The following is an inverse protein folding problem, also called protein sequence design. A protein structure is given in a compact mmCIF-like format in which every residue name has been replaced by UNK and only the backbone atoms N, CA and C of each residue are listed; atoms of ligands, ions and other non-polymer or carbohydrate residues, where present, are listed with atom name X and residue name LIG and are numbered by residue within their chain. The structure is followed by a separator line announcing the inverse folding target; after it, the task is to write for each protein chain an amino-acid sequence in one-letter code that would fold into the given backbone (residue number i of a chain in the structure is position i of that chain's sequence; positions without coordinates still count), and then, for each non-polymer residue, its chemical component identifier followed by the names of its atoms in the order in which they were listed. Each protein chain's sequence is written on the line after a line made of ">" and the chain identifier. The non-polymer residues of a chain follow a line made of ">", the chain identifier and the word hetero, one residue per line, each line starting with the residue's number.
data_IF_632884367917
#
_entry.id   IF_632884367917
#
_cell.length_a   1.000
_cell.length_b   1.000
_cell.length_c   1.000
_cell.angle_alpha   90.00
_cell.angle_beta   90.00
_cell.angle_gamma   90.00
#
_symmetry.space_group_name_H-M   'P 1'
#
loop_
_entity.id
_entity.type
_entity.pdbx_description
1 polymer ?
#
# COMPACT_ATOMS: atom_id res chain seq x y z
N UNK A 1 -9.78 2.34 41.50
CA UNK A 1 -8.36 1.32 41.40
C UNK A 1 -9.15 0.24 39.87
N UNK A 2 -8.43 0.16 39.39
CA UNK A 2 -8.30 -1.34 38.57
C UNK A 2 -8.20 -2.30 39.75
N UNK A 3 -9.23 -3.35 39.89
CA UNK A 3 -9.24 -4.49 40.63
C UNK A 3 -8.00 -5.83 40.40
N UNK A 4 -7.28 -5.81 41.37
CA UNK A 4 -6.55 -6.39 41.24
C UNK A 4 -6.79 -8.24 40.29
N UNK A 5 -7.85 -8.75 40.71
CA UNK A 5 -8.47 -9.98 39.97
C UNK A 5 -8.49 -9.97 38.35
N UNK A 6 -8.84 -8.47 37.86
CA UNK A 6 -8.94 -7.94 36.48
C UNK A 6 -7.40 -8.19 36.27
N UNK A 7 -6.57 -7.48 36.57
CA UNK A 7 -5.49 -7.55 36.18
C UNK A 7 -4.95 -9.13 36.00
N UNK A 8 -5.24 -9.52 37.07
CA UNK A 8 -4.89 -11.07 36.95
C UNK A 8 -5.54 -11.61 36.16
N UNK A 9 -6.85 -11.64 35.81
CA UNK A 9 -7.02 -12.73 34.39
C UNK A 9 -6.80 -12.29 33.09
N UNK A 10 -6.17 -11.14 33.08
CA UNK A 10 -5.79 -10.42 31.76
C UNK A 10 -4.63 -11.05 31.48
N UNK A 11 -3.64 -11.42 33.20
CA UNK A 11 -2.66 -11.92 32.28
C UNK A 11 -2.32 -13.35 32.28
N UNK A 12 -3.14 -13.97 33.27
CA UNK A 12 -3.98 -15.58 32.30
C UNK A 12 -4.38 -15.69 31.14
N UNK A 13 -5.45 -14.67 30.79
CA UNK A 13 -5.94 -14.94 29.19
C UNK A 13 -5.32 -14.40 27.87
N UNK A 14 -3.85 -13.31 28.39
CA UNK A 14 -2.84 -12.97 27.50
C UNK A 14 -1.58 -14.03 28.00
N UNK A 15 -1.13 -14.10 28.81
CA UNK A 15 -0.03 -15.17 28.70
C UNK A 15 -0.18 -16.46 29.03
N UNK A 16 -1.28 -17.15 29.33
CA UNK A 16 -1.20 -18.34 29.81
C UNK A 16 -2.14 -18.67 28.25
N UNK A 17 -3.27 -18.27 27.97
CA UNK A 17 -4.10 -18.69 26.91
C UNK A 17 -3.12 -18.03 25.15
N UNK A 18 -3.44 -16.83 25.74
CA UNK A 18 -3.27 -16.39 24.12
C UNK A 18 -1.67 -16.42 23.84
N UNK A 19 -0.70 -16.97 24.38
CA UNK A 19 0.72 -17.69 23.86
C UNK A 19 0.09 -18.52 22.96
N UNK A 20 -1.13 -20.09 23.42
CA UNK A 20 -1.11 -20.63 22.26
C UNK A 20 -1.85 -20.51 21.37
N UNK A 21 -2.43 -19.00 21.16
CA UNK A 21 -3.66 -18.94 19.92
C UNK A 21 -2.55 -18.03 18.90
N UNK A 22 -2.63 -18.61 17.82
CA UNK A 22 -2.44 -18.23 16.52
C UNK A 22 -2.93 -16.50 16.07
N UNK A 23 -1.96 -16.03 15.30
CA UNK A 23 -2.40 -14.37 15.30
C UNK A 23 -3.79 -14.41 14.77
N UNK A 24 -4.35 -14.93 13.83
CA UNK A 24 -5.75 -15.34 12.72
C UNK A 24 -7.08 -15.52 14.82
N UNK A 25 -6.21 -16.20 14.99
CA UNK A 25 -7.96 -16.48 16.30
C UNK A 25 -7.84 -15.26 17.57
N UNK A 26 -6.53 -14.56 17.58
CA UNK A 26 -6.23 -13.21 18.11
C UNK A 26 -7.10 -12.14 17.60
N UNK A 27 -6.91 -12.17 16.16
CA UNK A 27 -7.95 -11.43 15.47
C UNK A 27 -9.24 -11.47 15.72
N UNK A 28 -9.77 -12.67 15.32
CA UNK A 28 -11.24 -13.04 15.43
C UNK A 28 -11.33 -13.08 16.85
N UNK A 29 -10.92 -13.07 17.54
CA UNK A 29 -11.56 -12.61 19.31
C UNK A 29 -11.38 -10.98 19.63
N UNK A 30 -10.82 -10.51 19.30
CA UNK A 30 -10.57 -8.67 19.20
C UNK A 30 -11.66 -8.48 18.31
N UNK A 31 -12.40 -9.05 17.31
CA UNK A 31 -13.43 -8.62 16.28
C UNK A 31 -14.65 -9.47 17.23
N UNK A 32 -15.28 -10.57 18.22
CA UNK A 32 -16.26 -10.62 18.54
C UNK A 32 -17.57 -9.95 19.10
N UNK A 33 -17.25 -8.59 19.07
CA UNK A 33 -17.81 -7.41 19.89
C UNK A 33 -18.12 -7.96 21.58
N UNK A 34 -16.81 -8.13 21.90
CA UNK A 34 -16.17 -8.24 23.56
C UNK A 34 -15.57 -7.39 23.64
N UNK A 35 -15.71 -6.04 24.42
CA UNK A 35 -14.51 -4.95 24.55
C UNK A 35 -13.39 -5.59 25.31
N UNK A 36 -13.58 -6.09 26.24
CA UNK A 36 -12.99 -6.68 27.20
C UNK A 36 -11.06 -7.39 26.14
N UNK A 37 -12.28 -8.76 25.20
CA UNK A 37 -11.06 -9.36 24.29
C UNK A 37 -10.79 -8.39 23.32
N UNK A 38 -11.29 -7.35 22.96
CA UNK A 38 -11.06 -6.29 21.63
C UNK A 38 -10.11 -5.53 22.41
N UNK A 39 -9.55 -5.11 24.11
CA UNK A 39 -8.32 -4.48 24.11
C UNK A 39 -7.46 -5.76 24.15
N UNK A 40 -7.67 -6.78 24.93
CA UNK A 40 -6.22 -7.64 25.01
C UNK A 40 -6.00 -8.33 23.30
N UNK A 41 -6.45 -8.41 22.13
CA UNK A 41 -6.33 -8.46 21.18
C UNK A 41 -5.97 -7.46 20.27
N UNK A 42 -6.77 -6.43 20.07
CA UNK A 42 -6.04 -4.83 19.50
C UNK A 42 -5.01 -5.13 18.60
N UNK A 43 -3.82 -4.94 19.55
CA UNK A 43 -2.49 -5.25 18.78
C UNK A 43 -2.34 -6.01 18.12
N UNK A 44 -2.22 -7.42 18.75
CA UNK A 44 -1.75 -8.79 17.27
C UNK A 44 -2.92 -8.40 16.39
N UNK A 45 -4.23 -8.12 16.46
CA UNK A 45 -5.05 -8.23 15.73
C UNK A 45 -4.80 -6.69 14.28
N UNK A 46 -4.50 -6.01 14.58
CA UNK A 46 -3.66 -4.63 14.07
C UNK A 46 -2.87 -5.23 12.93
N UNK A 47 -1.66 -6.04 13.86
CA UNK A 47 -0.31 -6.37 13.34
C UNK A 47 -0.48 -7.75 11.86
N UNK A 48 -1.59 -8.51 12.43
CA UNK A 48 -1.75 -9.38 11.30
C UNK A 48 -2.67 -8.43 9.98
N UNK A 49 -3.61 -7.54 10.26
CA UNK A 49 -4.12 -7.03 8.95
C UNK A 49 -2.89 -5.95 8.53
N UNK A 50 -1.97 -5.10 9.14
CA UNK A 50 -0.58 -5.11 8.76
C UNK A 50 0.15 -5.58 7.88
N UNK A 51 0.26 -6.87 8.31
CA UNK A 51 0.73 -7.92 7.58
C UNK A 51 0.28 -8.81 6.19
N UNK A 52 -0.93 -8.18 6.60
CA UNK A 52 -2.16 -8.88 5.06
C UNK A 52 -1.62 -7.61 4.16
N UNK A 53 -1.88 -6.51 4.43
CA UNK A 53 -2.07 -5.11 3.32
C UNK A 53 -0.37 -5.01 3.30
N UNK A 54 0.88 -5.26 3.49
CA UNK A 54 1.87 -5.28 3.04
C UNK A 54 2.47 -6.19 2.13
N UNK A 55 1.48 -7.63 1.91
CA UNK A 55 1.93 -8.37 1.35
C UNK A 55 0.88 -7.66 0.13
N UNK A 56 -0.06 -7.12 0.17
CA UNK A 56 -0.94 -6.57 -0.93
C UNK A 56 -0.17 -5.60 -1.90
N UNK A 57 0.72 -4.86 -1.06
CA UNK A 57 1.39 -4.19 -1.70
C UNK A 57 2.90 -3.86 -2.25
N UNK A 58 3.12 -4.81 -1.61
CA UNK A 58 4.32 -5.77 -2.15
C UNK A 58 4.41 -6.96 -3.37
N UNK A 59 3.66 -6.77 -3.81
CA UNK A 59 3.04 -7.88 -4.75
C UNK A 59 3.23 -9.04 -4.40
N UNK A 60 3.15 -9.81 -3.45
CA UNK A 60 3.20 -11.09 -2.70
C UNK A 60 2.00 -12.33 -2.89
N UNK A 61 1.56 -11.93 -4.05
CA UNK A 61 -0.07 -12.55 -4.36
C UNK A 61 0.11 -13.69 -3.50
N UNK A 62 0.47 -14.57 -3.70
CA UNK A 62 0.73 -16.12 -3.09
C UNK A 62 -0.04 -15.89 -1.37
N UNK A 63 0.68 -14.77 -0.34
CA UNK A 63 1.05 -14.83 0.83
C UNK A 63 -0.19 -13.91 0.91
N UNK A 64 -0.90 -13.27 0.29
CA UNK A 64 -1.83 -12.57 0.40
C UNK A 64 -2.92 -13.28 0.47
N UNK A 65 -3.22 -14.02 -0.48
CA UNK A 65 -4.17 -15.37 -1.03
C UNK A 65 -4.20 -16.36 0.22
N UNK A 66 -3.08 -16.55 0.54
CA UNK A 66 -2.86 -17.33 1.78
C UNK A 66 -3.49 -17.22 2.91
N UNK A 67 -3.72 -15.89 3.40
CA UNK A 67 -4.27 -15.31 4.24
C UNK A 67 -5.92 -14.73 4.18
N UNK A 68 -6.00 -14.50 2.88
CA UNK A 68 -7.46 -14.66 2.39
C UNK A 68 -8.56 -16.13 2.72
N UNK A 69 -7.47 -17.06 2.34
CA UNK A 69 -8.28 -18.42 2.49
C UNK A 69 -8.64 -19.16 4.04
N UNK A 70 -7.67 -18.39 4.73
CA UNK A 70 -8.16 -18.74 6.49
C UNK A 70 -8.98 -17.46 6.72
N UNK A 71 -9.13 -16.13 6.12
CA UNK A 71 -10.56 -15.72 6.57
C UNK A 71 -10.57 -14.49 5.77
N UNK A 72 -11.65 -14.58 4.89
CA UNK A 72 -12.07 -13.58 3.98
C UNK A 72 -12.57 -12.36 4.42
N UNK A 73 -12.55 -12.12 6.14
CA UNK A 73 -13.14 -10.97 6.30
C UNK A 73 -11.99 -9.96 6.38
N UNK A 74 -10.38 -9.93 6.31
CA UNK A 74 -9.14 -9.55 6.00
C UNK A 74 -9.83 -8.17 4.97
N UNK A 75 -10.16 -8.76 4.09
CA UNK A 75 -11.04 -7.40 2.93
C UNK A 75 -11.51 -6.31 3.32
N UNK A 76 -12.24 -6.69 4.71
CA UNK A 76 -13.32 -5.39 5.18
C UNK A 76 -11.97 -4.37 6.36
N UNK A 77 -10.95 -4.69 6.18
CA UNK A 77 -9.59 -4.17 7.20
C UNK A 77 -9.18 -3.22 6.51
N UNK A 78 -8.85 -1.74 7.02
CA UNK A 78 -8.17 -0.92 6.78
C UNK A 78 -7.07 -0.72 7.39
N UNK A 79 -5.90 0.09 6.82
CA UNK A 79 -4.40 0.05 7.68
C UNK A 79 -3.56 0.87 6.78
N UNK A 80 -2.72 1.72 7.80
CA UNK A 80 -1.78 1.85 6.96
C UNK A 80 -0.23 1.16 6.51
N UNK A 81 0.09 1.18 5.57
CA UNK A 81 1.46 -0.05 4.93
C UNK A 81 2.01 1.09 4.19
N UNK A 82 3.53 0.98 4.23
CA UNK A 82 4.46 1.59 3.46
C UNK A 82 4.82 0.73 2.49
N UNK A 83 4.81 1.11 0.80
CA UNK A 83 5.18 0.39 -0.35
C UNK A 83 6.21 0.02 -0.53
N UNK A 84 6.76 -1.09 -1.75
CA UNK A 84 8.10 -0.58 -2.38
C UNK A 84 8.56 0.45 -2.68
N UNK A 85 8.08 1.71 -3.12
CA UNK A 85 8.35 2.61 -3.36
C UNK A 85 8.42 3.71 -2.02
N UNK A 86 8.51 3.42 -0.39
CA UNK A 86 8.46 3.96 0.23
C UNK A 86 7.62 4.99 0.32
N UNK A 87 6.48 5.08 -0.03
CA UNK A 87 5.12 5.78 0.25
C UNK A 87 4.03 4.93 1.26
N UNK A 88 3.86 5.81 1.94
CA UNK A 88 2.53 5.46 3.09
C UNK A 88 1.18 5.86 2.54
N UNK A 89 0.91 4.10 2.33
CA UNK A 89 -0.67 4.11 1.73
C UNK A 89 -1.66 3.48 3.09
N UNK A 90 -2.85 4.27 2.68
CA UNK A 90 -3.93 4.03 3.43
C UNK A 90 -4.97 3.63 2.91
N UNK A 91 -5.47 2.19 3.36
CA UNK A 91 -7.12 1.63 2.56
C UNK A 91 -6.98 -0.16 2.88
N UNK A 92 -7.99 -0.47 2.60
CA UNK A 92 -8.44 -1.74 2.12
C UNK A 92 -7.30 -2.37 1.49
N UNK A 93 -6.99 -3.74 1.34
CA UNK A 93 -6.37 -4.21 0.25
C UNK A 93 -7.01 -4.24 -1.13
N UNK A 94 -7.82 -4.49 -1.51
CA UNK A 94 -8.78 -3.96 -2.44
C UNK A 94 -8.31 -3.01 -3.31
N UNK A 95 -8.58 -1.56 -2.15
CA UNK A 95 -8.23 -0.26 -2.82
C UNK A 95 -7.01 -0.23 -3.05
N UNK A 96 -5.94 -0.35 -1.98
CA UNK A 96 -4.78 -0.58 -2.64
C UNK A 96 -3.70 -1.37 -3.63
N UNK A 97 -4.41 -2.54 -3.90
CA UNK A 97 -4.44 -3.39 -5.42
C UNK A 97 -4.67 -2.60 -6.59
N UNK A 98 -5.89 -1.90 -6.73
CA UNK A 98 -6.76 -1.05 -7.77
C UNK A 98 -6.20 0.14 -7.89
N UNK A 99 -5.72 0.63 -6.41
CA UNK A 99 -5.01 2.21 -7.03
C UNK A 99 -3.36 2.03 -7.15
N UNK A 100 -2.73 1.06 -7.29
CA UNK A 100 -1.32 0.32 -7.68
C UNK A 100 -1.87 0.00 -9.31
N UNK A 101 -2.83 -0.41 -9.73
CA UNK A 101 -2.91 -1.03 -10.87
C UNK A 101 -2.21 -1.97 -11.25
N UNK A 102 -2.26 -3.04 -9.97
CA UNK A 102 -2.01 -4.65 -9.77
C UNK A 102 -3.00 -5.81 -10.45
N UNK A 103 -2.89 -5.51 -11.51
CA UNK A 103 -4.13 -6.50 -12.13
C UNK A 103 -4.20 -7.43 -11.82
N UNK A 104 -3.27 -8.57 -11.06
CA UNK A 104 -3.34 -9.90 -10.37
C UNK A 104 -3.73 -10.38 -8.95
N UNK A 105 -3.64 -8.72 -8.44
CA UNK A 105 -3.56 -9.06 -7.09
C UNK A 105 -5.35 -8.44 -7.06
N UNK A 106 -5.75 -7.62 -7.81
CA UNK A 106 -7.07 -7.18 -7.43
C UNK A 106 -7.86 -8.29 -7.85
N UNK A 107 -7.64 -9.08 -9.34
CA UNK A 107 -8.62 -9.97 -9.99
C UNK A 107 -8.67 -11.42 -8.45
N UNK A 108 -7.35 -11.61 -7.50
CA UNK A 108 -7.43 -12.22 -7.29
C UNK A 108 -8.25 -12.32 -6.00
N UNK A 109 -8.28 -10.89 -5.19
CA UNK A 109 -9.32 -10.08 -4.11
C UNK A 109 -10.53 -10.15 -4.50
N UNK A 110 -10.76 -10.23 -5.74
CA UNK A 110 -12.87 -10.00 -6.20
C UNK A 110 -13.03 -11.22 -5.83
N UNK A 111 -12.47 -12.76 -6.16
CA UNK A 111 -13.13 -13.68 -5.71
C UNK A 111 -13.69 -13.73 -4.65
N UNK A 112 -12.23 -13.20 -3.42
CA UNK A 112 -12.85 -13.51 -2.07
C UNK A 112 -13.94 -12.52 -1.56
N UNK A 113 -14.20 -11.52 -2.24
CA UNK A 113 -15.78 -10.59 -1.76
C UNK A 113 -17.49 -11.69 -1.94
N UNK A 114 -16.90 -12.48 -2.91
CA UNK A 114 -18.01 -13.62 -3.37
C UNK A 114 -18.58 -14.38 -2.41
N UNK A 115 -17.49 -14.51 -0.95
CA UNK A 115 -17.71 -15.45 0.08
C UNK A 115 -18.34 -14.57 1.14
N UNK A 116 -18.03 -12.87 1.16
CA UNK A 116 -18.69 -12.19 2.02
C UNK A 116 -20.43 -11.98 1.63
N UNK A 117 -21.16 -11.90 2.75
CA UNK A 117 -22.78 -12.03 2.80
C UNK A 117 -22.53 -10.43 2.31
N UNK A 118 -22.28 -9.52 2.33
CA UNK A 118 -22.72 -8.42 1.59
C UNK A 118 -21.13 -8.25 0.45
N UNK A 119 -20.78 -8.93 0.48
CA UNK A 119 -19.16 -8.30 -0.75
C UNK A 119 -19.36 -7.96 -1.90
N UNK A 120 -20.37 -7.90 -2.54
CA UNK A 120 -20.72 -6.80 -3.98
C UNK A 120 -21.14 -5.81 -3.31
N UNK A 121 -21.64 -5.39 -2.45
CA UNK A 121 -22.17 -3.29 -1.61
C UNK A 121 -20.79 -3.09 -1.60
N UNK A 122 -19.95 -3.84 -0.62
CA UNK A 122 -18.83 -3.44 0.03
C UNK A 122 -17.71 -3.67 -0.83
N UNK A 123 -17.56 -4.34 -1.88
CA UNK A 123 -16.10 -3.86 -3.04
C UNK A 123 -16.65 -2.83 -3.83
N UNK A 124 -17.96 -2.31 -4.01
CA UNK A 124 -18.32 -1.16 -4.71
C UNK A 124 -18.16 0.20 -3.57
N UNK A 125 -18.50 -0.05 -2.46
CA UNK A 125 -18.38 1.07 -1.49
C UNK A 125 -16.85 1.44 -1.60
N UNK A 126 -15.83 0.33 -0.99
CA UNK A 126 -14.70 0.51 -2.00
C UNK A 126 -14.02 0.97 -2.51
N UNK A 127 -14.24 0.53 -3.94
CA UNK A 127 -13.97 1.29 -5.08
C UNK A 127 -14.30 3.08 -5.12
N UNK A 128 -15.54 3.04 -4.62
CA UNK A 128 -16.14 4.66 -5.02
C UNK A 128 -15.38 5.80 -3.91
N UNK A 129 -14.86 4.82 -2.24
CA UNK A 129 -13.82 5.65 -1.57
C UNK A 129 -12.82 5.51 -1.71
N UNK A 130 -11.91 4.99 -2.94
CA UNK A 130 -10.69 5.27 -3.47
C UNK A 130 -10.74 6.32 -4.89
N UNK A 131 -11.77 6.01 -5.58
CA UNK A 131 -12.00 6.94 -6.66
C UNK A 131 -13.68 7.89 -6.50
N UNK A 132 -13.53 8.58 -5.59
CA UNK A 132 -15.05 9.39 -5.06
C UNK A 132 -15.22 10.42 -6.43
N UNK A 133 -13.51 10.86 -7.48
CA UNK A 133 -14.51 11.61 -8.30
C UNK A 133 -13.74 10.72 -9.61
N UNK A 134 -14.19 9.75 -9.92
CA UNK A 134 -13.73 8.57 -10.53
C UNK A 134 -12.19 8.52 -10.86
N UNK A 135 -11.85 7.32 -11.94
CA UNK A 135 -10.24 6.79 -12.21
C UNK A 135 -10.00 8.23 -12.80
N UNK A 136 -9.20 8.91 -12.21
CA UNK A 136 -8.46 10.04 -13.21
C UNK A 136 -7.04 9.91 -12.88
N UNK A 137 -5.91 10.43 -14.06
CA UNK A 137 -4.86 10.65 -13.48
C UNK A 137 -4.36 11.86 -13.16
N UNK A 138 -3.96 11.98 -11.97
CA UNK A 138 -2.72 13.46 -11.66
C UNK A 138 -2.08 14.14 -13.28
N UNK A 139 -2.31 15.21 -12.92
CA UNK A 139 -1.73 16.39 -14.37
C UNK A 139 0.05 15.86 -13.71
N UNK A 140 1.09 15.92 -14.28
CA UNK A 140 2.77 15.76 -14.31
C UNK A 140 2.88 17.52 -14.70
N UNK A 141 3.47 17.95 -13.33
CA UNK A 141 3.51 19.21 -13.91
C UNK A 141 5.01 19.02 -13.96
N UNK A 142 5.86 18.19 -13.17
CA UNK A 142 7.26 18.41 -13.53
C UNK A 142 7.89 18.49 -14.93
N UNK A 143 8.91 19.93 -14.98
CA UNK A 143 9.09 19.66 -16.78
C UNK A 143 10.57 19.11 -16.84
N UNK A 144 10.20 18.20 -17.44
CA UNK A 144 11.59 17.36 -17.89
C UNK A 144 12.76 17.85 -18.66
N UNK A 145 12.15 18.67 -19.37
CA UNK A 145 13.35 19.60 -20.66
C UNK A 145 14.96 19.75 -19.67
N UNK A 146 15.26 20.66 -18.81
CA UNK A 146 16.05 20.40 -17.70
C UNK A 146 17.37 19.81 -17.89
N UNK A 147 16.57 18.39 -17.29
CA UNK A 147 16.79 17.26 -17.18
C UNK A 147 17.29 16.56 -18.39
N UNK A 148 16.47 16.31 -19.31
CA UNK A 148 16.99 15.88 -20.85
C UNK A 148 17.70 16.19 -21.32
N UNK A 149 18.14 17.76 -21.16
CA UNK A 149 19.27 18.42 -22.08
C UNK A 149 20.36 18.32 -21.38
N UNK A 150 20.92 18.19 -19.28
CA UNK A 150 21.75 17.87 -18.68
C UNK A 150 22.47 16.32 -19.21
N UNK A 151 21.62 15.67 -19.10
CA UNK A 151 22.02 14.32 -19.64
C UNK A 151 22.21 13.80 -21.52
N UNK A 152 21.58 14.35 -21.65
CA UNK A 152 21.58 14.71 -23.60
C UNK A 152 23.77 15.16 -23.76
N UNK A 153 24.25 16.23 -22.75
CA UNK A 153 25.10 16.83 -22.98
C UNK A 153 26.44 16.17 -21.93
N UNK A 154 25.97 14.93 -21.33
CA UNK A 154 26.91 15.11 -20.34
C UNK A 154 27.84 13.67 -20.96
N UNK A 155 28.83 13.33 -20.60
CA UNK A 155 30.00 12.44 -20.68
C UNK A 155 30.50 11.37 -20.23
N UNK A 156 29.71 11.39 -19.10
CA UNK A 156 29.53 10.13 -18.06
C UNK A 156 30.91 9.64 -17.68
N UNK A 157 31.61 10.41 -16.63
CA UNK A 157 33.13 9.92 -16.48
C UNK A 157 33.05 8.59 -15.39
N UNK A 158 33.32 7.27 -15.77
CA UNK A 158 32.99 5.98 -15.23
C UNK A 158 31.72 6.00 -14.63
N UNK A 159 30.78 6.16 -15.68
CA UNK A 159 28.94 5.85 -15.20
C UNK A 159 28.50 7.16 -14.25
N UNK A 160 29.53 8.14 -13.50
CA UNK A 160 29.26 9.60 -12.98
C UNK A 160 28.63 10.30 -13.67
N UNK A 161 27.44 10.41 -13.56
CA UNK A 161 27.09 12.17 -14.18
C UNK A 161 28.45 13.56 -13.21
N UNK A 162 28.16 14.43 -14.41
CA UNK A 162 28.85 15.93 -14.14
C UNK A 162 27.96 16.46 -13.43
N UNK A 163 28.36 17.58 -12.65
CA UNK A 163 27.52 18.05 -11.32
C UNK A 163 26.54 18.76 -11.98
N UNK A 164 26.28 19.55 -13.07
CA UNK A 164 24.64 19.76 -13.70
C UNK A 164 23.47 18.73 -13.72
N UNK A 165 24.64 17.50 -14.25
CA UNK A 165 23.32 16.59 -14.30
C UNK A 165 22.50 15.96 -12.93
N UNK A 166 23.97 16.00 -12.00
CA UNK A 166 23.49 15.39 -10.57
C UNK A 166 22.50 16.67 -10.35
N UNK A 167 22.74 17.74 -10.44
CA UNK A 167 21.65 18.92 -9.88
C UNK A 167 20.58 18.79 -10.67
N UNK A 168 20.13 18.54 -11.73
CA UNK A 168 19.10 18.40 -12.27
C UNK A 168 18.58 17.28 -11.91
N UNK A 169 19.04 15.71 -11.80
CA UNK A 169 18.93 14.72 -11.23
C UNK A 169 18.31 14.98 -9.90
N UNK A 170 18.71 15.44 -9.07
CA UNK A 170 18.26 16.14 -7.73
C UNK A 170 16.81 16.66 -7.33
N UNK A 171 16.69 17.02 -8.35
CA UNK A 171 15.54 18.03 -8.65
C UNK A 171 14.24 16.90 -9.13
N UNK A 172 14.71 16.18 -9.94
CA UNK A 172 13.67 15.38 -10.54
C UNK A 172 13.39 14.03 -9.36
N UNK A 173 14.57 13.91 -8.16
CA UNK A 173 14.19 12.94 -7.35
C UNK A 173 13.84 13.62 -5.94
N UNK A 174 13.93 14.86 -5.73
CA UNK A 174 12.97 15.48 -4.75
C UNK A 174 11.81 15.63 -5.20
N UNK A 175 11.46 15.61 -6.59
CA UNK A 175 9.85 15.97 -7.10
C UNK A 175 9.02 14.45 -6.71
N UNK A 176 9.74 13.37 -7.00
CA UNK A 176 8.96 12.27 -6.97
C UNK A 176 9.22 11.70 -5.77
N UNK A 177 9.68 12.01 -4.27
CA UNK A 177 10.24 11.85 -3.52
C UNK A 177 8.97 11.65 -2.25
N UNK A 178 8.24 10.77 -2.38
CA UNK A 178 7.27 11.13 -1.13
C UNK A 178 7.63 11.82 0.28
N UNK A 179 6.68 12.84 0.75
CA UNK A 179 7.47 13.32 2.08
C UNK A 179 6.95 11.78 3.00
N UNK A 180 7.26 12.33 4.24
CA UNK A 180 7.00 11.63 5.10
C UNK A 180 5.76 11.91 5.66
N UNK A 181 5.03 12.82 6.09
CA UNK A 181 3.88 13.33 6.55
C UNK A 181 2.79 12.76 5.18
N UNK A 182 3.16 12.37 4.16
CA UNK A 182 2.48 12.41 2.90
C UNK A 182 1.75 10.63 3.43
N UNK A 183 0.19 10.45 3.35
CA UNK A 183 -0.42 9.53 3.18
C UNK A 183 -1.23 9.06 2.09
N UNK A 184 -1.28 8.73 1.12
CA UNK A 184 -2.14 8.40 0.12
C UNK A 184 -2.74 7.37 0.63
N UNK A 185 -4.30 8.39 0.30
CA UNK A 185 -5.86 7.49 1.34
C UNK A 185 -6.77 7.62 -0.09
N UNK A 186 -6.80 7.98 -1.32
CA UNK A 186 -7.14 8.13 -2.35
C UNK A 186 -6.80 8.55 -3.92
N UNK A 187 -7.18 7.73 -5.00
CA UNK A 187 -6.60 8.48 -6.48
C UNK A 187 -5.79 6.99 -6.50
N UNK A 188 -4.94 6.92 -7.52
CA UNK A 188 -4.02 6.14 -7.89
C UNK A 188 -2.66 6.41 -6.64
N UNK A 189 -1.68 5.31 -6.97
CA UNK A 189 -0.68 5.61 -6.27
C UNK A 189 0.44 5.79 -7.13
N UNK A 190 0.39 5.80 -8.53
CA UNK A 190 1.15 6.42 -9.44
C UNK A 190 0.53 6.93 -10.50
N UNK A 191 1.23 7.69 -10.81
CA UNK A 191 0.85 9.04 -11.71
C UNK A 191 1.14 8.52 -13.35
N UNK A 192 0.46 8.09 -13.88
CA UNK A 192 0.59 7.47 -15.97
C UNK A 192 1.14 8.52 -16.12
N UNK A 193 0.42 10.04 -16.24
CA UNK A 193 0.60 11.05 -17.12
C UNK A 193 1.93 11.51 -16.93
N UNK A 194 2.91 11.38 -16.16
CA UNK A 194 4.18 11.51 -15.45
C UNK A 194 5.42 10.84 -16.03
N UNK A 195 4.64 9.29 -16.30
CA UNK A 195 5.52 8.11 -17.14
C UNK A 195 5.05 8.49 -18.47
N UNK A 196 3.70 9.20 -19.33
CA UNK A 196 3.68 9.29 -20.85
C UNK A 196 4.63 10.11 -21.10
N UNK A 197 4.67 11.58 -19.79
CA UNK A 197 5.70 12.88 -20.47
C UNK A 197 7.30 11.83 -20.68
N UNK A 198 7.59 11.00 -20.00
CA UNK A 198 8.89 10.42 -20.15
C UNK A 198 9.04 9.72 -21.37
N UNK A 199 7.74 9.25 -21.82
CA UNK A 199 8.05 8.67 -23.18
C UNK A 199 8.29 9.74 -24.62
N UNK A 200 7.04 10.71 -24.08
CA UNK A 200 7.05 11.51 -25.09
C UNK A 200 8.75 12.64 -25.08
N UNK A 201 9.09 12.60 -24.23
CA UNK A 201 10.87 13.38 -24.20
C UNK A 201 11.66 12.50 -24.87
N UNK A 202 11.40 10.86 -24.45
CA UNK A 202 12.94 9.93 -24.92
C UNK A 202 12.59 9.64 -26.59
N UNK A 203 11.40 10.09 -27.13
CA UNK A 203 10.80 10.01 -28.56
C UNK A 203 11.58 11.73 -28.99
N UNK A 204 11.39 12.64 -28.43
CA UNK A 204 11.84 14.12 -28.46
C UNK A 204 13.62 13.74 -28.57
N UNK A 205 13.91 13.51 -27.75
CA UNK A 205 15.68 13.34 -27.30
C UNK A 205 16.39 12.48 -28.36
N UNK A 206 15.25 11.78 -28.85
CA UNK A 206 16.29 10.32 -29.23
C UNK A 206 17.38 9.82 -28.70
N UNK A 207 16.77 9.15 -27.20
CA UNK A 207 17.86 8.90 -26.45
C UNK A 207 17.77 7.64 -26.71
N UNK A 208 18.37 6.88 -27.50
CA UNK A 208 18.31 5.71 -27.90
C UNK A 208 18.61 4.58 -26.83
N UNK A 209 17.70 4.80 -25.71
CA UNK A 209 17.28 3.92 -24.28
C UNK A 209 16.60 2.08 -25.03
N UNK A 210 17.51 1.80 -26.18
CA UNK A 210 17.02 0.30 -26.45
C UNK A 210 18.69 -0.61 -25.95
N UNK A 211 18.29 -1.03 -25.21
CA UNK A 211 19.04 -2.36 -24.17
C UNK A 211 20.53 -2.26 -24.06
#
# INVERSE_FOLDING_TARGET
>A
MPNDLEKLLDEMVTKEIGKHLFNFQKYRLARCGNKHLYSLFKEPASKLVCQFLLHVVNDERNLAEKMLKRDPGLLLEEGTVTDCSRRRVKGTAFRLAIAAENNDMWEMIENYFKLLSNGEEEKKKQFNAQFPNGVKDAPCAFDFTPLFNAIKHDKFDNYHPNDKTEKELKKFRDYFTPKASDVITTGKHFNMNALMKVFEYDQKFNLNLRD
#
